data_IF_951674547503
#
_entry.id   IF_951674547503
#
_cell.length_a   1.000
_cell.length_b   1.000
_cell.length_c   1.000
_cell.angle_alpha   90.00
_cell.angle_beta   90.00
_cell.angle_gamma   90.00
#
_symmetry.space_group_name_H-M   'P 1'
#
loop_
_entity.id
_entity.type
_entity.pdbx_description
1 polymer ?
#
# COMPACT_ATOMS: atom_id res chain seq x y z
N UNK A 1 41.55 12.62 7.58
CA UNK A 1 42.05 14.17 7.34
C UNK A 1 40.96 14.36 9.02
N UNK A 2 41.49 15.43 9.42
CA UNK A 2 41.09 15.94 10.65
C UNK A 2 40.28 17.42 10.53
N UNK A 3 38.84 17.61 10.65
CA UNK A 3 38.14 18.81 10.68
C UNK A 3 37.99 19.73 12.57
N UNK A 4 38.78 20.65 12.28
CA UNK A 4 37.99 21.34 13.21
C UNK A 4 36.39 21.46 13.15
N UNK A 5 35.87 21.27 14.74
CA UNK A 5 34.25 22.21 14.42
C UNK A 5 34.58 22.86 15.89
N UNK A 6 33.49 23.62 15.73
CA UNK A 6 33.37 24.84 16.36
C UNK A 6 32.09 24.35 17.16
N UNK A 7 31.94 24.19 18.47
CA UNK A 7 31.10 24.46 19.92
C UNK A 7 29.73 23.00 19.11
N UNK A 8 30.36 22.06 18.94
CA UNK A 8 29.36 20.61 18.51
C UNK A 8 29.23 19.94 20.14
N UNK A 9 27.90 18.73 20.07
CA UNK A 9 27.80 17.81 20.58
C UNK A 9 28.37 16.72 20.19
N UNK A 10 29.24 15.68 21.20
CA UNK A 10 30.12 14.57 20.80
C UNK A 10 29.16 13.64 19.62
N UNK A 11 27.43 14.05 19.41
CA UNK A 11 26.70 13.31 18.43
C UNK A 11 26.81 14.29 16.96
N UNK A 12 26.94 15.04 17.27
CA UNK A 12 26.99 16.23 15.86
C UNK A 12 28.42 15.55 15.06
N UNK A 13 29.00 15.65 16.38
CA UNK A 13 30.54 15.12 15.81
C UNK A 13 31.36 14.15 15.21
N UNK A 14 30.46 13.15 15.16
CA UNK A 14 30.47 11.37 15.26
C UNK A 14 29.71 11.58 13.82
N UNK A 15 28.32 12.20 13.43
CA UNK A 15 27.58 12.36 12.27
C UNK A 15 28.58 13.13 10.97
N UNK A 16 29.26 14.18 11.57
CA UNK A 16 30.20 14.66 10.79
C UNK A 16 31.41 14.43 10.22
N UNK A 17 32.23 13.09 11.16
CA UNK A 17 32.86 12.57 10.58
C UNK A 17 32.73 11.12 9.73
N UNK A 18 31.12 10.90 9.64
CA UNK A 18 30.73 9.79 8.99
C UNK A 18 30.15 10.33 7.80
N UNK A 19 30.00 11.62 7.81
CA UNK A 19 29.66 12.55 6.63
C UNK A 19 30.76 12.73 5.60
N UNK A 20 31.88 13.22 6.32
CA UNK A 20 33.45 12.91 5.59
C UNK A 20 34.24 12.13 5.55
N UNK A 21 33.97 10.48 5.98
CA UNK A 21 34.09 9.45 5.48
C UNK A 21 33.53 9.18 3.90
N UNK A 22 32.28 9.18 4.12
CA UNK A 22 31.45 9.16 3.06
C UNK A 22 32.00 9.65 1.69
N UNK A 23 32.41 11.05 1.82
CA UNK A 23 32.51 12.11 0.70
C UNK A 23 33.89 12.37 0.65
N UNK A 24 35.09 11.76 1.78
CA UNK A 24 36.44 11.23 0.74
C UNK A 24 36.42 9.62 -0.04
N UNK A 25 34.91 8.53 0.41
CA UNK A 25 35.27 7.26 -0.28
C UNK A 25 34.87 7.38 -1.33
N UNK A 26 34.92 6.54 -2.42
CA UNK A 26 34.89 5.83 -3.83
C UNK A 26 33.50 5.46 -3.92
N UNK A 27 33.28 4.94 -5.10
CA UNK A 27 31.47 4.53 -5.24
C UNK A 27 31.70 3.37 -4.33
N UNK A 28 32.34 2.67 -3.78
CA UNK A 28 32.36 1.49 -2.47
C UNK A 28 32.98 2.21 -1.24
N UNK A 29 32.45 1.56 -0.81
CA UNK A 29 32.79 1.89 0.83
C UNK A 29 32.37 0.93 1.94
N UNK A 30 33.54 0.92 2.78
CA UNK A 30 32.98 0.01 4.20
C UNK A 30 33.68 1.06 5.01
N UNK A 31 32.52 1.50 5.60
CA UNK A 31 32.44 2.22 7.41
C UNK A 31 32.42 1.68 8.64
N UNK A 32 33.54 1.76 9.34
CA UNK A 32 33.31 1.36 10.76
C UNK A 32 32.65 2.33 11.53
N UNK A 33 31.98 2.41 12.48
CA UNK A 33 31.15 3.90 13.28
C UNK A 33 31.14 2.78 15.14
N UNK A 34 31.98 3.29 15.64
CA UNK A 34 31.74 2.99 17.23
C UNK A 34 30.38 3.35 18.14
N UNK A 35 29.37 4.59 17.47
CA UNK A 35 28.61 4.96 18.05
C UNK A 35 27.07 4.47 17.53
N UNK A 36 26.29 3.67 18.30
CA UNK A 36 24.82 3.39 17.87
C UNK A 36 24.01 4.49 17.46
N UNK A 37 24.03 5.74 17.76
CA UNK A 37 23.31 6.61 17.48
C UNK A 37 23.34 7.26 15.87
N UNK A 38 24.70 6.92 15.54
CA UNK A 38 24.79 7.03 13.54
C UNK A 38 24.10 5.93 13.12
N UNK A 39 23.82 4.80 13.50
CA UNK A 39 22.80 3.70 12.84
C UNK A 39 21.35 4.33 13.08
N UNK A 40 20.91 4.52 14.74
CA UNK A 40 19.82 4.64 14.63
C UNK A 40 19.48 5.99 13.74
N UNK A 41 20.05 7.48 13.17
CA UNK A 41 19.43 8.34 12.92
C UNK A 41 19.70 8.01 11.01
N UNK A 42 20.24 6.84 10.77
CA UNK A 42 20.35 6.63 9.10
C UNK A 42 19.34 5.86 9.28
N UNK A 43 19.00 5.03 10.39
CA UNK A 43 17.37 4.35 10.12
C UNK A 43 16.35 4.96 10.33
N UNK A 44 16.40 5.88 10.69
CA UNK A 44 14.76 7.22 10.02
C UNK A 44 14.76 7.96 11.99
N UNK A 45 15.87 8.27 12.55
CA UNK A 45 14.58 8.98 13.93
C UNK A 45 16.04 10.21 13.64
N UNK A 46 15.94 11.19 13.26
CA UNK A 46 16.68 12.38 13.29
C UNK A 46 15.66 13.09 14.42
N UNK A 47 16.85 14.46 15.38
CA UNK A 47 16.20 15.10 15.34
C UNK A 47 16.41 16.47 14.80
N UNK A 48 15.35 18.11 14.89
CA UNK A 48 15.19 18.78 14.26
C UNK A 48 16.55 19.39 14.13
N UNK A 49 17.49 19.16 15.04
CA UNK A 49 18.84 20.32 14.89
C UNK A 49 19.27 19.53 13.82
N UNK A 50 19.00 18.08 13.85
CA UNK A 50 20.38 17.33 13.22
C UNK A 50 20.20 17.45 11.49
N UNK A 51 18.84 17.55 11.29
CA UNK A 51 18.06 17.29 9.83
C UNK A 51 18.74 17.51 9.01
N UNK A 52 19.87 18.47 8.60
CA UNK A 52 20.52 19.52 7.21
C UNK A 52 21.74 18.68 7.30
N UNK A 53 22.19 18.02 8.13
CA UNK A 53 23.82 17.08 8.43
C UNK A 53 23.36 15.73 7.64
N UNK A 54 22.23 15.00 8.43
CA UNK A 54 21.66 13.92 8.09
C UNK A 54 20.61 14.35 6.46
N UNK A 55 20.43 14.97 6.13
CA UNK A 55 19.85 15.11 4.62
C UNK A 55 21.01 15.05 3.32
N UNK A 56 22.65 15.85 4.00
CA UNK A 56 23.89 15.64 2.88
C UNK A 56 24.62 14.32 3.39
N UNK A 57 24.44 13.36 4.41
CA UNK A 57 24.92 12.03 4.68
C UNK A 57 23.81 11.56 3.83
N UNK A 58 22.81 11.33 3.56
CA UNK A 58 21.88 10.76 2.26
C UNK A 58 22.08 11.13 1.03
N UNK A 59 22.26 12.01 0.50
CA UNK A 59 22.73 12.52 -0.95
C UNK A 59 24.40 11.87 -1.10
N UNK A 60 24.70 11.91 0.02
CA UNK A 60 26.22 11.06 -0.28
C UNK A 60 25.87 9.89 -0.40
N UNK A 61 25.23 9.39 0.26
CA UNK A 61 24.60 7.73 -0.01
C UNK A 61 24.35 7.35 -1.07
N UNK A 62 23.17 8.51 -1.62
CA UNK A 62 22.82 7.89 -3.08
C UNK A 62 23.63 7.65 -3.98
N UNK A 63 24.87 8.76 -4.18
CA UNK A 63 25.78 8.86 -5.09
C UNK A 63 26.58 7.44 -5.13
N UNK A 64 26.72 6.35 -3.92
CA UNK A 64 27.47 5.43 -3.66
C UNK A 64 26.71 4.28 -4.75
N UNK A 65 27.42 3.06 -5.35
CA UNK A 65 27.29 2.23 -5.46
C UNK A 65 27.23 1.07 -4.77
N UNK A 66 28.28 1.12 -3.45
CA UNK A 66 28.05 0.18 -2.15
C UNK A 66 27.88 0.89 -1.49
N UNK A 67 27.34 0.85 0.07
CA UNK A 67 27.94 1.18 1.01
C UNK A 67 28.03 -0.20 2.32
N UNK A 68 28.97 -0.35 3.01
CA UNK A 68 28.85 -1.74 4.33
C UNK A 68 29.12 -0.61 5.29
N UNK A 69 27.79 -0.61 6.10
CA UNK A 69 28.34 -0.20 7.75
C UNK A 69 28.64 -1.08 8.70
N UNK A 70 29.18 -1.13 9.30
CA UNK A 70 29.46 -2.16 10.46
C UNK A 70 29.64 -1.17 11.77
N UNK A 71 28.71 -1.33 13.04
CA UNK A 71 28.58 -1.13 14.25
C UNK A 71 30.19 -1.85 14.78
N UNK A 72 30.66 -1.33 15.78
CA UNK A 72 31.79 -1.90 16.57
C UNK A 72 31.72 -1.11 18.34
N UNK A 73 31.34 -2.06 19.10
CA UNK A 73 31.35 -1.18 21.11
C UNK A 73 32.18 -0.75 20.52
N UNK A 74 32.07 0.49 21.64
CA UNK A 74 33.40 1.74 21.92
C UNK A 74 34.15 0.88 22.84
N UNK A 75 35.35 1.15 23.08
CA UNK A 75 36.22 1.16 24.38
C UNK A 75 37.19 -0.81 24.06
N UNK A 76 36.63 -1.24 23.11
CA UNK A 76 37.50 -2.69 23.04
C UNK A 76 38.91 -2.95 22.81
N UNK A 77 39.60 -1.97 22.62
CA UNK A 77 40.98 -2.04 22.66
C UNK A 77 41.43 -2.88 21.23
N UNK A 78 40.88 -2.43 20.40
CA UNK A 78 41.09 -2.79 18.82
C UNK A 78 42.21 -2.24 18.27
N UNK A 79 43.53 -3.18 17.98
CA UNK A 79 44.56 -1.89 17.67
C UNK A 79 45.31 -3.11 16.28
N UNK A 80 44.65 -2.31 15.19
CA UNK A 80 44.74 -3.03 13.64
C UNK A 80 44.06 -3.65 12.43
N UNK A 81 44.37 -3.29 11.46
CA UNK A 81 43.84 -3.46 10.13
C UNK A 81 43.36 -5.50 10.33
N UNK A 82 44.16 -6.11 11.34
CA UNK A 82 43.58 -7.57 10.50
C UNK A 82 42.34 -7.86 12.04
N UNK A 83 42.50 -7.48 12.88
CA UNK A 83 41.34 -7.65 13.99
C UNK A 83 40.06 -6.36 13.66
N UNK A 84 39.97 -5.96 12.98
CA UNK A 84 39.32 -4.70 11.97
C UNK A 84 38.31 -5.84 11.31
N UNK A 85 39.02 -6.90 10.28
CA UNK A 85 38.91 -7.88 9.19
C UNK A 85 37.78 -8.98 10.13
N UNK A 86 38.34 -8.91 11.11
CA UNK A 86 37.55 -10.35 12.06
C UNK A 86 36.35 -9.88 12.80
N UNK A 87 36.60 -8.69 13.14
CA UNK A 87 35.15 -7.91 14.07
C UNK A 87 33.99 -7.68 13.15
N UNK A 88 34.55 -6.98 11.59
CA UNK A 88 33.90 -6.84 10.53
C UNK A 88 33.40 -8.40 10.24
N UNK A 89 33.46 -9.63 10.10
CA UNK A 89 33.02 -10.60 10.19
C UNK A 89 32.09 -11.43 11.33
N UNK A 90 32.38 -10.80 12.47
CA UNK A 90 31.30 -10.91 13.38
C UNK A 90 30.17 -10.39 13.81
N UNK A 91 30.82 -8.93 13.59
CA UNK A 91 29.80 -7.95 13.79
C UNK A 91 28.55 -7.84 12.92
N UNK A 92 27.59 -6.86 13.24
CA UNK A 92 25.82 -7.00 13.17
C UNK A 92 26.38 -5.93 11.47
N UNK A 93 26.70 -6.50 10.51
CA UNK A 93 26.78 -5.95 8.78
C UNK A 93 24.93 -5.43 9.06
N UNK A 94 25.28 -4.09 8.72
CA UNK A 94 23.86 -3.66 7.98
C UNK A 94 24.10 -2.94 6.45
N UNK A 95 23.98 -4.02 5.50
CA UNK A 95 23.89 -2.85 3.96
C UNK A 95 23.24 -1.81 4.25
N UNK A 96 23.51 -0.60 3.80
CA UNK A 96 22.62 0.66 3.12
C UNK A 96 21.98 0.43 2.44
N UNK A 97 20.70 -0.38 2.46
CA UNK A 97 19.77 -0.49 1.47
C UNK A 97 20.06 -0.13 0.01
N UNK A 98 21.53 0.58 -0.51
CA UNK A 98 21.40 0.92 -2.28
C UNK A 98 21.18 0.03 -3.00
N UNK A 99 21.36 -1.21 -3.15
CA UNK A 99 20.44 -2.06 -3.91
C UNK A 99 19.30 -1.83 -3.80
N UNK A 100 18.35 -0.87 -3.12
CA UNK A 100 17.38 -1.03 -3.49
C UNK A 100 16.60 0.67 -3.33
N UNK A 101 17.69 1.43 -3.24
CA UNK A 101 17.45 2.94 -3.96
C UNK A 101 17.18 3.31 -5.09
N UNK A 102 18.27 2.42 -5.83
CA UNK A 102 17.96 2.74 -7.66
C UNK A 102 16.80 2.23 -7.83
N UNK A 103 15.94 1.12 -7.47
CA UNK A 103 14.55 0.51 -7.63
C UNK A 103 13.54 1.62 -7.26
N UNK A 104 13.81 2.00 -6.12
CA UNK A 104 12.90 2.93 -5.25
C UNK A 104 13.00 4.21 -5.93
N UNK A 105 13.75 4.57 -6.36
CA UNK A 105 14.12 6.05 -7.43
C UNK A 105 13.10 5.89 -8.92
N UNK A 106 13.49 4.71 -9.51
CA UNK A 106 12.38 4.16 -10.78
C UNK A 106 11.18 4.07 -10.39
N UNK A 107 10.45 3.38 -9.26
CA UNK A 107 8.97 3.01 -9.07
C UNK A 107 8.76 4.97 -8.72
N UNK A 108 9.42 5.93 -7.99
CA UNK A 108 8.87 6.97 -7.34
C UNK A 108 8.71 7.52 -9.11
N UNK A 109 9.66 7.98 -10.18
CA UNK A 109 9.71 8.51 -11.32
C UNK A 109 8.73 8.14 -12.12
N UNK A 110 8.42 6.59 -11.54
CA UNK A 110 6.99 6.05 -12.29
C UNK A 110 6.18 6.33 -12.58
N UNK A 111 5.54 6.24 -10.77
CA UNK A 111 4.63 6.02 -10.25
C UNK A 111 4.14 7.02 -9.19
N UNK A 112 5.21 8.01 -8.68
CA UNK A 112 5.22 9.32 -7.93
C UNK A 112 4.53 8.61 -6.57
N UNK A 113 4.98 7.19 -6.39
CA UNK A 113 4.52 6.51 -5.02
C UNK A 113 5.02 7.19 -3.45
N UNK A 114 4.13 7.25 -2.66
CA UNK A 114 4.63 8.15 -1.68
C UNK A 114 5.58 7.66 -0.89
N UNK A 115 6.12 8.23 -0.04
CA UNK A 115 6.76 7.66 1.36
C UNK A 115 6.86 6.52 1.78
N UNK A 116 5.75 6.17 2.37
CA UNK A 116 4.95 5.20 3.05
C UNK A 116 4.81 3.74 2.30
N UNK A 117 4.68 3.85 0.58
CA UNK A 117 4.93 3.38 -0.45
C UNK A 117 5.95 2.30 -0.81
N UNK A 118 7.01 3.45 -0.53
CA UNK A 118 8.60 3.23 -0.77
C UNK A 118 9.43 2.82 0.12
N UNK A 119 9.18 3.08 1.53
CA UNK A 119 9.17 2.07 2.98
C UNK A 119 8.48 0.85 2.69
N UNK A 120 7.51 0.34 2.47
CA UNK A 120 6.89 -0.70 2.30
C UNK A 120 7.49 -1.88 1.28
N UNK A 121 7.06 -1.24 0.43
CA UNK A 121 7.49 -2.22 -1.31
C UNK A 121 9.36 -1.96 -0.54
N UNK A 122 10.10 -1.52 -0.72
CA UNK A 122 11.74 -1.67 -0.75
C UNK A 122 12.03 -1.70 0.78
N UNK A 123 11.63 -1.77 1.64
CA UNK A 123 12.17 -1.75 3.20
C UNK A 123 12.94 -0.79 3.12
N UNK A 124 12.97 0.17 2.64
CA UNK A 124 14.26 1.42 2.92
C UNK A 124 13.73 1.97 3.93
N UNK A 125 14.67 3.13 4.51
CA UNK A 125 14.37 3.98 5.82
C UNK A 125 13.66 5.27 5.46
N UNK A 126 12.76 5.58 6.52
CA UNK A 126 11.87 6.51 5.75
C UNK A 126 12.56 8.01 5.12
N UNK A 127 13.50 7.96 5.84
CA UNK A 127 14.40 9.33 5.94
C UNK A 127 14.73 9.49 4.06
N UNK A 128 15.28 8.14 3.91
CA UNK A 128 15.74 7.67 2.31
C UNK A 128 14.76 7.91 1.26
N UNK A 129 13.29 7.41 2.00
CA UNK A 129 11.99 7.15 1.03
C UNK A 129 11.59 8.61 0.90
N UNK A 130 11.70 9.54 1.68
CA UNK A 130 11.26 10.87 1.71
C UNK A 130 12.02 11.95 1.32
N UNK A 131 13.58 11.98 0.89
CA UNK A 131 14.19 12.43 -0.04
C UNK A 131 14.16 12.04 -0.93
N UNK A 132 13.65 10.81 -1.73
CA UNK A 132 13.44 10.62 -2.82
C UNK A 132 12.04 11.67 -3.78
N UNK A 133 11.15 11.30 -2.70
CA UNK A 133 9.47 12.12 -2.85
C UNK A 133 10.34 13.35 -3.02
N UNK A 134 10.74 14.39 -1.95
CA UNK A 134 11.42 15.79 -1.81
C UNK A 134 12.51 16.32 -2.94
N UNK A 135 13.04 15.25 -3.46
CA UNK A 135 13.73 15.47 -4.80
C UNK A 135 12.93 15.82 -5.87
N UNK A 136 11.89 14.86 -6.69
CA UNK A 136 10.85 15.05 -7.19
C UNK A 136 10.43 16.54 -7.66
N UNK A 137 10.76 16.78 -8.54
CA UNK A 137 10.46 18.39 -9.28
C UNK A 137 7.89 18.55 -8.88
N UNK A 138 7.84 17.31 -9.44
CA UNK A 138 6.26 17.40 -9.57
C UNK A 138 5.67 16.69 -8.34
N UNK A 139 6.85 16.16 -7.25
CA UNK A 139 5.64 16.04 -5.69
C UNK A 139 6.49 17.38 -4.73
N UNK A 140 7.04 17.77 -4.66
CA UNK A 140 8.14 18.72 -3.99
C UNK A 140 6.39 19.72 -3.72
N UNK A 141 5.85 20.45 -4.65
CA UNK A 141 4.61 21.17 -4.26
C UNK A 141 3.58 21.26 -3.47
N UNK A 142 3.23 20.48 -2.73
CA UNK A 142 1.83 19.76 -1.89
C UNK A 142 1.91 19.71 -0.95
N UNK A 143 1.73 20.19 0.21
CA UNK A 143 0.86 20.32 1.41
C UNK A 143 -0.44 19.34 1.45
N UNK A 144 -0.24 18.18 2.61
CA UNK A 144 -1.09 17.08 3.07
C UNK A 144 -2.27 17.93 3.19
N UNK A 145 -3.66 17.35 2.54
CA UNK A 145 -4.58 18.10 2.54
C UNK A 145 -5.45 17.38 3.47
N UNK A 146 -5.98 17.76 4.96
CA UNK A 146 -6.80 17.34 5.67
C UNK A 146 -8.09 16.89 5.31
N UNK A 147 -8.79 15.58 5.30
CA UNK A 147 -10.33 15.69 5.06
C UNK A 147 -10.79 15.69 6.34
N UNK A 148 -12.10 16.12 6.13
CA UNK A 148 -13.28 16.01 7.29
C UNK A 148 -13.43 14.25 7.10
N UNK A 149 -14.30 13.67 8.14
CA UNK A 149 -14.20 12.50 8.53
C UNK A 149 -15.72 12.35 8.19
N UNK A 150 -16.17 11.27 7.70
CA UNK A 150 -17.21 11.16 6.83
C UNK A 150 -17.04 9.48 7.36
N UNK A 151 -18.53 9.35 7.93
CA UNK A 151 -19.02 7.61 8.29
C UNK A 151 -19.66 6.84 6.88
N UNK A 152 -19.22 6.28 6.48
CA UNK A 152 -19.40 5.49 5.31
C UNK A 152 -19.85 4.23 5.26
N UNK A 153 -20.63 3.37 5.30
CA UNK A 153 -21.19 2.01 5.12
C UNK A 153 -20.40 1.40 3.71
N UNK A 154 -20.00 -0.05 4.18
CA UNK A 154 -19.40 -1.13 3.51
C UNK A 154 -19.46 -0.96 1.90
N UNK A 155 -20.95 -0.50 1.08
CA UNK A 155 -21.22 -0.69 0.34
C UNK A 155 -21.65 0.81 0.05
N UNK A 156 -21.32 1.68 0.23
CA UNK A 156 -21.72 3.49 -0.02
C UNK A 156 -20.20 3.62 -0.99
N UNK A 157 -21.14 4.30 -2.18
CA UNK A 157 -20.01 4.80 -3.43
C UNK A 157 -20.50 6.69 -3.51
N UNK A 158 -19.56 7.31 -4.04
CA UNK A 158 -19.87 8.42 -4.37
C UNK A 158 -19.61 8.64 -6.19
N UNK A 159 -20.20 8.88 -6.91
CA UNK A 159 -20.05 9.43 -7.96
C UNK A 159 -20.22 11.25 -8.59
N UNK A 160 -19.00 11.54 -9.48
CA UNK A 160 -19.63 12.76 -9.82
C UNK A 160 -18.97 12.86 -11.67
N UNK A 161 -19.01 13.79 -12.26
CA UNK A 161 -18.14 13.95 -13.10
C UNK A 161 -17.09 14.68 -13.02
N UNK A 162 -16.05 14.72 -13.80
CA UNK A 162 -15.28 15.92 -13.86
C UNK A 162 -13.99 16.16 -15.14
N UNK A 163 -14.14 17.63 -15.82
CA UNK A 163 -13.55 18.04 -17.11
C UNK A 163 -11.81 18.21 -16.44
N UNK A 164 -11.49 17.42 -17.53
CA UNK A 164 -9.87 17.66 -18.00
C UNK A 164 -9.53 18.03 -19.43
N UNK A 165 -8.65 18.51 -20.14
CA UNK A 165 -8.11 18.72 -21.58
C UNK A 165 -9.52 18.23 -22.58
N UNK A 166 -10.84 19.34 -22.29
CA UNK A 166 -11.89 18.92 -23.39
C UNK A 166 -12.61 17.64 -23.36
N UNK A 167 -11.88 16.78 -22.49
CA UNK A 167 -12.93 15.63 -21.79
C UNK A 167 -13.20 15.45 -20.88
N UNK A 168 -14.42 14.28 -20.89
CA UNK A 168 -15.56 14.38 -19.34
C UNK A 168 -14.94 13.15 -18.63
N UNK A 169 -14.25 13.34 -18.02
CA UNK A 169 -14.36 12.00 -16.87
C UNK A 169 -14.64 11.52 -15.78
N UNK A 170 -15.60 10.68 -15.63
CA UNK A 170 -16.42 10.16 -14.48
C UNK A 170 -15.52 8.89 -13.62
N UNK A 171 -16.21 9.67 -12.36
CA UNK A 171 -15.15 9.17 -11.20
C UNK A 171 -16.52 8.53 -10.59
N UNK A 172 -15.87 7.43 -9.79
CA UNK A 172 -16.37 6.76 -8.60
C UNK A 172 -15.92 6.64 -7.42
N UNK A 173 -15.79 6.97 -6.52
CA UNK A 173 -15.21 7.07 -4.98
C UNK A 173 -16.14 5.63 -3.72
N UNK A 174 -15.14 4.92 -4.00
CA UNK A 174 -15.39 3.92 -2.52
C UNK A 174 -15.46 4.80 -1.10
N UNK A 175 -16.30 5.55 -0.47
CA UNK A 175 -16.02 6.34 0.69
C UNK A 175 -15.07 5.77 1.57
N UNK A 176 -15.27 4.71 2.29
CA UNK A 176 -14.89 3.64 3.72
C UNK A 176 -13.17 4.22 3.52
N UNK A 177 -12.87 3.54 1.93
CA UNK A 177 -11.74 2.43 1.60
C UNK A 177 -10.51 4.10 0.71
N UNK A 178 -11.34 4.89 0.48
CA UNK A 178 -10.83 5.80 -0.47
C UNK A 178 -10.36 5.40 -2.56
N UNK A 179 -10.74 3.71 -2.54
CA UNK A 179 -10.43 3.49 -3.68
C UNK A 179 -11.43 4.02 -4.69
N UNK A 180 -11.15 4.31 -6.22
CA UNK A 180 -11.82 5.10 -7.31
C UNK A 180 -11.48 4.40 -8.61
N UNK A 181 -12.81 4.30 -8.89
CA UNK A 181 -12.76 3.90 -10.72
C UNK A 181 -12.88 5.44 -11.45
N UNK A 182 -12.15 5.95 -12.42
CA UNK A 182 -12.70 6.42 -13.29
C UNK A 182 -12.67 5.83 -15.22
N UNK A 183 -13.29 6.49 -15.84
CA UNK A 183 -13.18 6.28 -16.94
C UNK A 183 -13.95 8.01 -17.75
N UNK A 184 -12.51 7.82 -18.83
CA UNK A 184 -13.06 8.95 -20.01
C UNK A 184 -14.23 8.47 -20.50
N UNK A 185 -15.59 9.48 -20.83
CA UNK A 185 -16.57 9.54 -21.69
C UNK A 185 -16.88 10.25 -22.45
N UNK A 186 -17.55 10.16 -23.64
CA UNK A 186 -17.85 10.90 -24.48
C UNK A 186 -19.10 12.23 -24.57
N UNK A 187 -19.43 11.74 -23.46
CA UNK A 187 -20.57 12.73 -23.59
C UNK A 187 -21.55 12.60 -21.74
N UNK A 188 -21.75 13.72 -21.24
CA UNK A 188 -22.42 13.48 -20.07
C UNK A 188 -23.63 13.16 -19.64
N UNK A 189 -23.83 11.73 -20.15
CA UNK A 189 -25.67 11.22 -20.75
C UNK A 189 -26.12 10.33 -19.94
N UNK A 190 -27.77 10.58 -19.15
CA UNK A 190 -28.02 9.23 -18.65
C UNK A 190 -27.67 7.94 -19.00
N UNK A 191 -27.07 7.87 -20.11
CA UNK A 191 -26.91 6.41 -20.76
C UNK A 191 -25.46 5.98 -20.47
N UNK A 192 -24.79 6.74 -20.61
CA UNK A 192 -23.22 6.94 -20.35
C UNK A 192 -22.65 6.33 -19.02
N UNK A 193 -23.58 7.55 -18.11
CA UNK A 193 -23.77 7.46 -16.56
C UNK A 193 -24.77 5.94 -15.86
N UNK A 194 -25.25 5.46 -16.87
CA UNK A 194 -25.91 4.19 -16.30
C UNK A 194 -24.90 2.98 -17.07
N UNK A 195 -24.11 2.67 -17.46
CA UNK A 195 -23.19 1.86 -18.26
C UNK A 195 -22.22 2.11 -17.40
N UNK A 196 -21.57 2.98 -17.00
CA UNK A 196 -20.32 2.83 -16.11
C UNK A 196 -20.87 2.61 -14.97
N UNK A 197 -21.93 2.87 -14.34
CA UNK A 197 -22.70 2.30 -12.65
C UNK A 197 -22.60 0.58 -13.06
N UNK A 198 -23.15 0.34 -14.37
CA UNK A 198 -23.19 -1.07 -14.26
C UNK A 198 -22.10 -1.83 -14.18
N UNK A 199 -20.75 -1.17 -15.31
CA UNK A 199 -19.79 -1.59 -14.73
C UNK A 199 -19.09 -1.67 -13.85
N UNK A 200 -19.28 -0.66 -12.51
CA UNK A 200 -18.85 -0.98 -11.32
C UNK A 200 -19.61 -2.03 -10.43
N UNK A 201 -20.89 -1.90 -10.93
CA UNK A 201 -21.92 -2.78 -9.59
C UNK A 201 -20.78 -4.30 -10.81
N UNK A 202 -20.96 -5.14 -11.65
CA UNK A 202 -20.73 -6.16 -12.47
C UNK A 202 -18.81 -5.85 -11.38
N UNK A 203 -18.42 -5.24 -10.61
CA UNK A 203 -17.01 -5.36 -10.23
C UNK A 203 -17.00 -5.31 -8.52
N UNK A 204 -17.84 -4.47 -8.16
CA UNK A 204 -17.94 -4.24 -6.30
C UNK A 204 -19.36 -4.39 -6.04
N UNK A 205 -19.28 -5.14 -4.76
CA UNK A 205 -20.51 -4.93 -4.35
C UNK A 205 -21.12 -3.47 -4.07
N UNK A 206 -21.97 -2.79 -4.39
CA UNK A 206 -22.41 -1.43 -4.06
C UNK A 206 -24.06 -1.77 -3.83
N UNK A 207 -24.14 -1.19 -2.55
CA UNK A 207 -25.42 -1.01 -2.27
C UNK A 207 -26.21 0.24 -2.25
N UNK A 208 -25.38 1.50 -1.82
CA UNK A 208 -25.82 2.96 -1.86
C UNK A 208 -24.89 3.75 -2.67
N UNK A 209 -25.33 4.12 -3.68
CA UNK A 209 -24.95 5.60 -4.50
C UNK A 209 -25.05 7.13 -3.91
N UNK A 210 -24.30 7.95 -3.69
CA UNK A 210 -24.54 9.17 -3.39
C UNK A 210 -23.68 9.75 -4.87
N UNK A 211 -24.66 10.74 -5.28
CA UNK A 211 -24.33 11.53 -6.46
C UNK A 211 -24.54 13.21 -6.19
N UNK A 212 -24.41 13.88 -7.17
CA UNK A 212 -25.23 15.35 -7.27
C UNK A 212 -26.39 15.33 -7.65
N UNK A 213 -27.01 16.31 -8.35
CA UNK A 213 -29.02 16.00 -8.88
C UNK A 213 -28.51 16.33 -10.62
N UNK A 214 -27.00 15.83 -10.95
CA UNK A 214 -26.76 16.03 -12.42
C UNK A 214 -28.20 15.76 -13.21
N UNK A 215 -28.19 15.94 -14.11
CA UNK A 215 -29.09 15.42 -15.08
C UNK A 215 -28.46 14.23 -15.59
N UNK A 216 -27.55 13.70 -15.66
CA UNK A 216 -27.17 12.49 -16.29
C UNK A 216 -27.13 11.80 -15.17
N UNK A 217 -27.26 12.05 -13.41
CA UNK A 217 -27.03 10.87 -12.71
C UNK A 217 -28.80 10.65 -12.42
N UNK A 218 -30.08 12.04 -12.08
CA UNK A 218 -31.06 11.92 -12.08
C UNK A 218 -31.58 10.82 -13.36
N UNK A 219 -31.29 10.72 -14.45
CA UNK A 219 -31.99 9.89 -15.23
C UNK A 219 -32.88 8.54 -15.47
N UNK A 220 -33.56 8.29 -16.24
CA UNK A 220 -34.42 7.05 -15.94
C UNK A 220 -33.78 6.21 -16.19
N UNK A 221 -32.31 6.09 -17.03
CA UNK A 221 -31.55 4.67 -17.30
C UNK A 221 -30.57 4.95 -16.14
N UNK A 222 -30.60 5.61 -15.31
CA UNK A 222 -29.65 5.50 -13.89
C UNK A 222 -30.58 4.99 -12.65
N UNK A 223 -31.38 5.37 -13.10
CA UNK A 223 -32.58 4.82 -11.43
C UNK A 223 -33.21 3.35 -11.96
N UNK A 224 -32.78 2.92 -13.76
CA UNK A 224 -33.31 1.33 -13.88
C UNK A 224 -32.32 0.78 -13.48
N UNK A 225 -30.67 1.08 -13.83
CA UNK A 225 -29.95 0.35 -13.04
C UNK A 225 -29.55 0.43 -11.60
N UNK A 226 -30.14 1.52 -11.31
CA UNK A 226 -30.21 1.21 -9.57
C UNK A 226 -30.68 0.41 -9.27
N UNK A 227 -31.98 0.44 -9.83
CA UNK A 227 -33.06 -0.80 -9.07
C UNK A 227 -32.62 -2.27 -9.59
N UNK A 228 -31.89 -2.43 -10.56
CA UNK A 228 -31.94 -3.57 -11.01
C UNK A 228 -30.74 -4.13 -10.58
N UNK A 229 -29.96 -3.32 -9.95
CA UNK A 229 -28.58 -3.95 -9.02
C UNK A 229 -28.85 -3.72 -7.66
N UNK A 230 -29.98 -3.91 -6.95
CA UNK A 230 -30.50 -3.36 -5.79
C UNK A 230 -29.45 -1.97 -5.43
N UNK A 231 -29.68 -1.25 -6.26
CA UNK A 231 -28.34 -0.11 -5.48
C UNK A 231 -29.31 1.10 -4.99
N UNK A 232 -29.49 1.35 -3.83
CA UNK A 232 -30.24 2.41 -3.31
C UNK A 232 -29.62 4.17 -3.92
N UNK A 233 -30.29 5.12 -4.64
CA UNK A 233 -29.13 6.15 -4.53
C UNK A 233 -29.94 7.21 -4.00
N UNK A 234 -28.70 8.11 -3.48
CA UNK A 234 -28.99 9.76 -2.61
C UNK A 234 -28.34 10.07 -3.74
N UNK A 235 -29.02 11.36 -3.17
CA UNK A 235 -28.70 12.95 -3.93
C UNK A 235 -28.08 14.11 -2.64
N UNK A 236 -26.79 14.05 -3.03
CA UNK A 236 -26.36 15.56 -2.19
C UNK A 236 -27.76 16.62 -1.97
N UNK A 237 -27.89 17.28 -0.82
CA UNK A 237 -28.69 18.29 -0.97
C UNK A 237 -27.79 19.57 -1.27
N UNK A 238 -28.72 20.34 -1.78
CA UNK A 238 -28.34 21.20 -2.44
C UNK A 238 -27.79 22.27 -1.18
N UNK A 239 -26.51 22.99 -1.43
CA UNK A 239 -25.43 23.70 -0.30
C UNK A 239 -24.96 22.85 1.09
N UNK A 240 -25.05 21.50 1.22
CA UNK A 240 -24.36 20.82 2.19
C UNK A 240 -23.22 20.33 1.28
N UNK A 241 -22.00 21.21 0.92
CA UNK A 241 -20.59 20.26 0.45
C UNK A 241 -20.01 19.76 1.07
N UNK A 242 -20.50 18.89 2.54
CA UNK A 242 -19.73 18.42 3.04
C UNK A 242 -20.36 16.75 3.01
N UNK A 243 -21.74 16.56 2.04
CA UNK A 243 -22.11 15.36 1.80
C UNK A 243 -21.53 14.87 -0.08
N UNK A 244 -20.48 15.49 -0.55
CA UNK A 244 -19.78 15.37 -1.81
C UNK A 244 -18.01 15.22 -1.40
N UNK A 245 -18.01 15.85 -0.28
CA UNK A 245 -16.50 16.30 -0.03
C UNK A 245 -15.29 15.19 -0.06
N UNK A 246 -15.89 14.11 -0.13
CA UNK A 246 -14.75 12.77 -0.60
C UNK A 246 -14.43 12.62 -2.22
N UNK A 247 -15.51 12.68 -2.73
CA UNK A 247 -15.84 12.96 -4.50
C UNK A 247 -14.66 13.65 -4.79
N UNK A 248 -15.16 15.28 -4.56
CA UNK A 248 -14.39 16.38 -4.84
C UNK A 248 -12.73 16.54 -4.62
N UNK A 249 -12.51 15.88 -3.38
CA UNK A 249 -11.22 15.89 -3.17
C UNK A 249 -10.54 14.47 -3.79
N UNK A 250 -11.65 13.85 -4.22
CA UNK A 250 -10.41 12.41 -5.44
C UNK A 250 -10.24 13.26 -6.72
N UNK A 251 -11.04 13.75 -7.16
CA UNK A 251 -11.65 14.72 -8.30
C UNK A 251 -10.11 15.26 -8.41
N UNK A 252 -9.61 16.03 -7.59
CA UNK A 252 -8.80 16.87 -7.30
C UNK A 252 -7.06 15.91 -7.04
N UNK A 253 -7.23 15.09 -6.51
CA UNK A 253 -6.53 14.35 -6.12
C UNK A 253 -5.77 13.32 -7.74
N UNK A 254 -6.93 13.34 -7.83
CA UNK A 254 -6.66 12.12 -9.87
C UNK A 254 -6.50 13.32 -10.66
N UNK A 255 -7.04 14.39 -10.64
CA UNK A 255 -5.88 15.48 -11.86
C UNK A 255 -4.63 15.69 -10.99
N UNK A 256 -4.35 15.71 -10.04
CA UNK A 256 -2.91 16.43 -9.38
C UNK A 256 -2.09 15.08 -9.91
N UNK A 257 -2.49 13.54 -9.75
CA UNK A 257 -1.94 12.37 -10.61
C UNK A 257 -1.83 12.49 -11.53
N UNK A 258 -2.51 13.07 -12.78
CA UNK A 258 -2.61 12.91 -13.54
C UNK A 258 -1.58 13.74 -14.57
N UNK A 259 -1.30 15.35 -13.87
CA UNK A 259 -0.43 16.16 -14.00
C UNK A 259 0.95 15.97 -13.93
N UNK A 260 0.94 14.85 -12.69
CA UNK A 260 2.93 14.43 -12.79
C UNK A 260 3.08 13.39 -13.30
N UNK A 261 2.20 12.57 -14.04
CA UNK A 261 2.06 11.40 -15.16
C UNK A 261 1.80 11.65 -16.51
N UNK A 262 1.67 12.93 -16.87
CA UNK A 262 0.98 13.26 -18.40
C UNK A 262 2.08 12.96 -19.15
N UNK A 263 3.60 13.13 -19.31
CA UNK A 263 4.29 13.00 -20.00
C UNK A 263 4.22 11.65 -20.49
N UNK A 264 3.68 10.75 -20.25
CA UNK A 264 3.78 9.37 -19.85
C UNK A 264 3.63 8.34 -21.13
N UNK A 265 1.67 9.35 -21.15
CA UNK A 265 1.30 8.94 -22.85
C UNK A 265 0.33 10.00 -23.05
N UNK A 266 0.01 9.80 -24.31
CA UNK A 266 -0.47 10.68 -25.00
C UNK A 266 -1.75 10.59 -25.09
N UNK A 267 -2.72 9.36 -24.83
CA UNK A 267 -4.22 9.41 -24.67
C UNK A 267 -4.22 9.74 -22.84
N UNK A 268 -5.58 10.93 -23.51
CA UNK A 268 -5.98 11.19 -22.06
C UNK A 268 -6.80 9.67 -20.61
N UNK A 269 -7.74 8.63 -21.97
CA UNK A 269 -7.87 7.73 -21.91
C UNK A 269 -7.13 6.95 -21.17
N UNK A 270 -5.96 6.44 -21.42
CA UNK A 270 -4.61 5.79 -21.31
C UNK A 270 -4.11 6.86 -19.30
N UNK A 271 -3.55 7.99 -19.55
CA UNK A 271 -3.34 8.27 -18.37
C UNK A 271 -4.04 8.24 -17.05
N UNK A 272 -5.83 8.46 -17.66
CA UNK A 272 -6.45 8.43 -16.76
C UNK A 272 -6.74 7.10 -15.44
N UNK A 273 -6.66 6.17 -16.68
CA UNK A 273 -6.27 4.75 -16.19
C UNK A 273 -5.05 4.00 -15.35
N UNK A 274 -3.66 5.22 -15.99
CA UNK A 274 -2.30 4.82 -15.15
C UNK A 274 -2.31 5.87 -13.87
N UNK A 275 -3.00 7.27 -13.57
CA UNK A 275 -3.53 7.95 -12.44
C UNK A 275 -4.15 6.62 -11.51
N UNK A 276 -5.48 6.39 -12.16
CA UNK A 276 -6.28 5.44 -10.98
C UNK A 276 -5.45 4.35 -10.77
N UNK A 277 -4.55 3.68 -11.73
CA UNK A 277 -3.96 2.66 -10.47
C UNK A 277 -2.35 3.02 -9.90
N UNK A 278 -1.91 4.19 -9.81
CA UNK A 278 -1.24 5.06 -9.21
C UNK A 278 -1.69 5.09 -7.76
N UNK A 279 -3.34 6.11 -7.90
CA UNK A 279 -3.84 6.19 -6.54
C UNK A 279 -4.38 4.67 -5.77
N UNK A 280 -4.99 3.56 -6.90
CA UNK A 280 -5.57 2.82 -5.62
C UNK A 280 -4.33 1.82 -5.21
N UNK A 281 -2.95 1.96 -6.09
CA UNK A 281 -1.67 0.59 -5.45
C UNK A 281 -1.07 1.12 -5.30
N UNK A 282 -0.55 2.62 -5.37
CA UNK A 282 1.08 2.82 -5.32
C UNK A 282 0.84 4.17 -4.02
N UNK A 283 -0.18 4.45 -3.35
CA UNK A 283 -0.40 5.82 -2.56
C UNK A 283 -0.98 4.77 -1.02
N UNK A 284 -0.03 4.59 0.11
CA UNK A 284 -0.15 4.03 1.63
C UNK A 284 -0.84 5.25 2.29
N UNK A 285 -1.59 5.40 3.09
CA UNK A 285 -2.25 6.17 4.11
C UNK A 285 -2.85 5.65 5.02
N UNK A 286 -3.38 6.34 5.86
CA UNK A 286 -4.59 5.98 6.89
C UNK A 286 -4.07 5.35 8.36
N UNK A 287 -4.73 4.77 9.06
CA UNK A 287 -4.22 3.94 10.14
C UNK A 287 -4.11 2.71 9.86
N UNK A 288 -3.09 2.25 9.87
CA UNK A 288 -2.84 0.79 9.51
C UNK A 288 -2.17 0.51 8.04
N UNK A 289 -1.49 1.76 7.24
CA UNK A 289 -0.31 1.80 6.64
C UNK A 289 -1.40 1.09 4.75
N UNK A 290 -2.07 0.89 4.78
CA UNK A 290 -2.85 0.39 3.91
C UNK A 290 -3.11 1.23 2.22
N UNK A 291 -2.91 0.66 1.51
CA UNK A 291 -3.34 1.46 -0.04
C UNK A 291 -4.91 1.15 -0.45
N UNK A 292 -5.68 1.96 -0.55
CA UNK A 292 -7.05 2.21 -1.00
C UNK A 292 -7.53 0.75 -1.67
N UNK A 293 -6.40 -0.07 -2.36
CA UNK A 293 -6.98 -1.30 -2.69
C UNK A 293 -6.99 -2.52 -1.78
N UNK A 294 -6.28 -2.44 -0.83
CA UNK A 294 -5.62 -3.33 0.01
C UNK A 294 -6.68 -3.06 1.28
N UNK A 295 -7.09 -1.74 1.17
CA UNK A 295 -8.48 -1.32 2.39
C UNK A 295 -9.51 -1.75 1.85
N UNK A 296 -9.91 -1.82 0.48
CA UNK A 296 -11.73 -2.22 0.07
C UNK A 296 -11.06 -3.65 0.23
N UNK A 297 -10.19 -4.63 -0.28
CA UNK A 297 -10.38 -5.91 0.07
C UNK A 297 -10.60 -6.80 1.40
N UNK A 298 -9.67 -5.79 2.40
CA UNK A 298 -10.11 -6.23 3.82
C UNK A 298 -11.01 -5.87 4.19
N UNK A 299 -12.10 -4.58 4.18
CA UNK A 299 -13.18 -4.40 4.62
C UNK A 299 -14.57 -5.53 3.60
N UNK A 300 -13.99 -5.78 2.63
CA UNK A 300 -15.28 -6.88 2.54
C UNK A 300 -14.96 -8.24 2.68
N UNK A 301 -13.57 -8.28 3.18
CA UNK A 301 -13.41 -9.55 3.35
C UNK A 301 -13.78 -10.04 4.79
N UNK A 302 -13.17 -8.95 5.89
CA UNK A 302 -13.69 -8.90 7.25
C UNK A 302 -15.36 -8.54 7.85
N UNK A 303 -16.22 -7.99 6.68
CA UNK A 303 -17.39 -8.26 6.53
C UNK A 303 -18.04 -9.72 6.16
N UNK A 304 -17.59 -10.25 5.65
CA UNK A 304 -17.73 -12.17 5.10
C UNK A 304 -17.73 -12.80 6.32
N UNK A 305 -16.57 -12.09 6.62
CA UNK A 305 -16.11 -12.93 7.83
C UNK A 305 -17.43 -13.20 8.83
N UNK A 306 -17.59 -11.95 9.66
CA UNK A 306 -18.52 -11.52 10.53
C UNK A 306 -20.15 -12.10 10.18
N UNK A 307 -20.31 -11.83 8.30
CA UNK A 307 -21.49 -12.60 8.07
C UNK A 307 -21.36 -14.41 8.42
N UNK A 308 -20.26 -14.69 7.73
CA UNK A 308 -20.36 -16.31 8.26
C UNK A 308 -20.40 -16.55 9.36
N UNK A 309 -19.99 -16.19 10.16
CA UNK A 309 -19.92 -16.12 11.71
C UNK A 309 -20.77 -16.25 12.37
N UNK A 310 -21.98 -15.47 12.09
CA UNK A 310 -23.53 -15.15 12.56
C UNK A 310 -24.36 -15.96 11.68
N UNK A 311 -24.15 -16.64 10.57
CA UNK A 311 -24.65 -17.48 9.76
C UNK A 311 -24.75 -18.94 10.97
N UNK A 312 -25.65 -19.44 11.58
CA UNK A 312 -25.86 -20.86 12.63
C UNK A 312 -25.98 -21.67 11.58
N UNK A 313 -26.49 -21.14 9.85
CA UNK A 313 -26.44 -22.49 9.53
C UNK A 313 -26.18 -22.31 8.10
N UNK A 314 -24.33 -22.60 8.12
CA UNK A 314 -23.40 -22.76 7.01
C UNK A 314 -23.71 -23.94 6.47
N UNK A 315 -24.20 -23.98 4.94
CA UNK A 315 -24.45 -25.38 4.49
C UNK A 315 -22.80 -25.99 4.38
N UNK A 316 -21.81 -25.63 4.65
CA UNK A 316 -20.70 -26.24 5.22
C UNK A 316 -20.16 -26.67 6.30
N UNK A 317 -20.76 -26.89 7.38
CA UNK A 317 -20.67 -27.24 8.73
C UNK A 317 -20.28 -28.93 8.58
N UNK A 318 -20.80 -29.36 7.60
CA UNK A 318 -20.16 -30.89 7.77
C UNK A 318 -19.11 -31.28 6.68
N UNK A 319 -18.10 -30.34 6.45
CA UNK A 319 -17.15 -30.39 5.85
C UNK A 319 -16.30 -30.03 6.29
N UNK A 320 -14.90 -31.14 6.53
CA UNK A 320 -13.76 -30.96 6.61
C UNK A 320 -12.50 -30.41 5.65
N UNK A 321 -11.81 -29.17 5.93
CA UNK A 321 -10.58 -29.70 4.50
C UNK A 321 -9.60 -29.79 5.32
N UNK A 322 -8.36 -30.68 4.54
CA UNK A 322 -7.12 -30.89 4.93
C UNK A 322 -6.57 -29.90 3.68
N UNK A 323 -5.18 -29.39 3.90
CA UNK A 323 -4.44 -28.51 3.09
C UNK A 323 -3.00 -28.69 3.15
N UNK A 324 -2.46 -28.31 2.12
CA UNK A 324 -0.62 -28.03 1.85
C UNK A 324 -0.30 -26.41 1.30
N UNK A 325 0.82 -26.33 2.34
CA UNK A 325 1.11 -25.09 2.18
C UNK A 325 2.48 -25.20 1.28
N UNK A 326 2.57 -23.71 0.43
CA UNK A 326 4.21 -23.73 -0.39
C UNK A 326 4.65 -24.81 -1.17
N UNK A 327 5.72 -25.29 -0.45
CA UNK A 327 6.40 -26.58 -1.14
C UNK A 327 6.28 -27.80 -0.26
N UNK A 328 5.49 -27.90 1.26
CA UNK A 328 5.21 -29.05 1.72
C UNK A 328 4.66 -29.86 1.31
N UNK A 329 4.80 -31.21 1.64
CA UNK A 329 4.09 -32.47 1.22
C UNK A 329 3.09 -32.66 2.26
N UNK A 330 3.42 -32.55 3.73
CA UNK A 330 2.03 -32.53 4.55
C UNK A 330 0.89 -31.95 4.92
N UNK A 331 -0.15 -32.37 5.10
CA UNK A 331 -1.40 -32.49 5.04
C UNK A 331 -1.30 -31.31 6.75
N UNK A 332 -1.78 -30.90 6.52
CA UNK A 332 -2.15 -29.75 7.75
C UNK A 332 -3.77 -29.66 7.23
N UNK A 333 -4.47 -29.70 8.63
CA UNK A 333 -6.20 -29.32 9.18
C UNK A 333 -6.24 -30.07 10.05
N UNK A 334 -7.59 -30.69 10.94
CA UNK A 334 -8.47 -29.91 9.61
C UNK A 334 -9.49 -28.41 10.03
N UNK A 335 -9.34 -27.93 8.55
CA UNK A 335 -10.05 -26.55 8.98
C UNK A 335 -11.56 -26.81 8.15
N UNK A 336 -12.12 -25.55 8.54
CA UNK A 336 -13.50 -25.71 8.17
C UNK A 336 -13.80 -24.89 6.66
N UNK A 337 -14.29 -25.35 6.15
CA UNK A 337 -14.63 -24.95 4.70
C UNK A 337 -15.72 -23.73 4.35
N UNK A 338 -15.12 -22.61 3.84
CA UNK A 338 -15.99 -21.50 4.14
C UNK A 338 -16.35 -21.36 2.37
N UNK A 339 -15.64 -21.33 1.31
CA UNK A 339 -15.73 -21.64 0.26
C UNK A 339 -15.23 -22.57 -0.86
N UNK A 340 -15.78 -23.13 -1.70
CA UNK A 340 -15.12 -23.54 -2.61
C UNK A 340 -15.13 -22.81 -4.08
N UNK A 341 -14.12 -22.23 -4.81
CA UNK A 341 -14.32 -22.09 -6.05
C UNK A 341 -13.45 -23.49 -6.89
N UNK A 342 -13.55 -22.92 -8.44
CA UNK A 342 -12.72 -24.18 -9.39
C UNK A 342 -10.96 -23.81 -9.07
N UNK A 343 -10.25 -22.73 -9.12
CA UNK A 343 -9.24 -22.46 -8.88
C UNK A 343 -8.58 -22.83 -7.35
N UNK A 344 -9.38 -22.22 -6.23
CA UNK A 344 -9.21 -21.69 -4.92
C UNK A 344 -10.23 -22.33 -3.98
N UNK A 345 -9.61 -22.78 -2.75
CA UNK A 345 -10.58 -22.94 -1.82
C UNK A 345 -10.42 -22.03 -0.62
N UNK A 346 -11.80 -21.50 0.02
CA UNK A 346 -11.43 -20.37 1.42
C UNK A 346 -11.91 -21.64 2.70
N UNK A 347 -10.73 -21.44 3.53
CA UNK A 347 -11.19 -21.96 4.98
C UNK A 347 -10.60 -21.21 6.14
N UNK A 348 -11.26 -21.64 7.28
CA UNK A 348 -10.78 -21.53 8.55
C UNK A 348 -10.20 -22.33 9.46
N UNK A 349 -9.06 -21.70 10.16
CA UNK A 349 -8.21 -23.04 10.77
C UNK A 349 -7.79 -22.06 12.21
N UNK A 350 -8.83 -22.57 12.93
CA UNK A 350 -8.99 -21.40 14.34
C UNK A 350 -9.22 -20.32 13.94
N UNK A 351 -8.19 -19.35 14.23
CA UNK A 351 -8.98 -17.90 13.75
C UNK A 351 -8.42 -17.06 12.90
N UNK A 352 -7.66 -17.75 11.98
CA UNK A 352 -7.06 -17.48 10.40
C UNK A 352 -8.03 -17.57 9.80
N UNK A 353 -8.16 -17.49 8.31
CA UNK A 353 -8.71 -17.68 7.14
C UNK A 353 -7.54 -17.59 6.06
N UNK A 354 -7.62 -19.23 5.30
CA UNK A 354 -6.57 -19.41 4.32
C UNK A 354 -7.18 -19.29 3.25
N UNK A 355 -6.65 -19.19 2.18
CA UNK A 355 -6.61 -19.53 0.85
C UNK A 355 -5.68 -20.34 0.48
N UNK A 356 -6.54 -21.69 -0.09
CA UNK A 356 -5.18 -22.57 -0.82
C UNK A 356 -5.89 -23.03 -1.89
N UNK A 357 -5.04 -23.54 -3.12
CA UNK A 357 -5.30 -23.47 -4.23
C UNK A 357 -6.05 -24.96 -4.20
N UNK A 358 -6.98 -25.20 -5.30
CA UNK A 358 -8.08 -26.58 -5.30
C UNK A 358 -7.16 -27.90 -4.91
N UNK A 359 -5.92 -27.99 -6.15
CA UNK A 359 -5.30 -28.61 -6.15
C UNK A 359 -4.48 -29.23 -4.79
N UNK A 360 -4.05 -28.34 -3.36
CA UNK A 360 -3.36 -28.36 -2.30
C UNK A 360 -4.82 -28.73 -1.25
N UNK A 361 -6.08 -28.69 -1.83
CA UNK A 361 -6.93 -29.03 -0.61
C UNK A 361 -7.92 -30.18 -0.99
N UNK A 362 -8.05 -31.18 -0.30
CA UNK A 362 -8.91 -32.56 0.10
C UNK A 362 -10.13 -31.76 1.32
N UNK A 363 -11.03 -31.61 0.33
CA UNK A 363 -13.06 -31.60 1.24
C UNK A 363 -13.26 -33.04 1.43
N UNK A 364 -13.54 -33.66 2.58
CA UNK A 364 -14.17 -34.65 3.45
C UNK A 364 -15.25 -33.84 3.69
N UNK A 365 -16.50 -34.42 3.57
CA UNK A 365 -17.76 -34.15 4.05
C UNK A 365 -18.19 -35.52 5.09
N UNK A 366 -18.74 -34.98 6.37
CA UNK A 366 -18.43 -35.57 7.93
C UNK A 366 -20.04 -36.26 6.98
N UNK A 367 -20.37 -37.39 7.17
CA UNK A 367 -21.48 -38.04 7.44
C UNK A 367 -21.84 -38.16 8.68
N UNK A 368 -22.57 -37.20 9.20
CA UNK A 368 -22.54 -37.70 11.15
C UNK A 368 -23.29 -39.19 11.08
N UNK A 369 -22.44 -40.23 12.15
CA UNK A 369 -22.85 -41.31 12.00
C UNK A 369 -21.77 -42.32 11.89
N UNK A 370 -20.94 -41.79 13.74
CA UNK A 370 -19.79 -42.76 13.51
C UNK A 370 -18.75 -42.62 14.48
N UNK A 371 -18.25 -43.47 15.58
CA UNK A 371 -17.56 -43.20 16.77
C UNK A 371 -16.16 -42.56 16.15
N UNK A 372 -15.82 -41.89 17.43
CA UNK A 372 -14.42 -41.36 17.34
C UNK A 372 -13.70 -42.45 16.89
N UNK A 373 -12.85 -42.86 15.82
CA UNK A 373 -12.19 -43.27 15.34
C UNK A 373 -10.95 -42.42 15.17
N UNK A 374 -9.88 -42.30 16.78
CA UNK A 374 -8.50 -42.10 17.04
C UNK A 374 -7.51 -42.88 16.60
N UNK A 375 -7.13 -42.46 14.57
CA UNK A 375 -6.03 -43.34 14.38
C UNK A 375 -5.81 -42.18 13.15
N UNK A 376 -4.95 -41.68 13.05
CA UNK A 376 -4.33 -41.02 11.85
C UNK A 376 -3.76 -42.19 10.59
N UNK A 377 -4.18 -41.78 9.75
CA UNK A 377 -3.44 -42.36 8.95
C UNK A 377 -1.59 -42.47 8.57
N UNK A 378 -1.15 -43.72 9.36
CA UNK A 378 0.01 -44.43 8.55
C UNK A 378 -0.08 -44.36 7.24
N UNK A 379 0.70 -43.80 6.38
CA UNK A 379 0.60 -43.80 4.94
C UNK A 379 2.16 -44.33 4.79
N UNK A 380 2.66 -45.66 4.19
CA UNK A 380 4.29 -45.47 3.87
C UNK A 380 4.06 -44.64 2.43
#
# INVERSE_FOLDING_TARGET
>A
KAKPLEQTTNQQAELEAFYLALADSGPKANIIVDPQYVMGIIAGQPTESESKLVNQIIEEIIKKEAIYVAWVPAHKGIGGNQEVDHLVSQGIRQILFLEKIEPAQEEHEKYHSNVKELVFKFGIPRLVAKQIVDTCDKCHQKGEAIHGQVNAELGTWQMDCTHLEGKIIIVAVHVASGFIEAEVIPQETGRQTALFLLKLASRWPITHLHTDNGANFTSQEVKMVAWWAGIEQTFGVPYNPQSQGVVEAMNHHLKTQIDRIREQANSIETIVLMAVHCMNFKRRGGIGDMTPAEGLVNMITTEQEIQFQQSKNSKFKNFRVYYREGRDQLWKGPGELLWKGEGAVILKVGTEIKVVPRRKAKIIKDYGGGKELDSGPHLE
#
